data_IF_119974535959
#
_entry.id   IF_119974535959
#
_cell.length_a   1.000
_cell.length_b   1.000
_cell.length_c   1.000
_cell.angle_alpha   90.00
_cell.angle_beta   90.00
_cell.angle_gamma   90.00
#
_symmetry.space_group_name_H-M   'P 1'
#
loop_
_entity.id
_entity.type
_entity.pdbx_description
1 polymer ?
#
# COMPACT_ATOMS: atom_id res chain seq x y z
N UNK A 1 -2.11 41.13 -42.29
CA UNK A 1 -1.69 41.56 -40.26
C UNK A 1 -3.08 40.23 -39.62
N UNK A 2 -2.45 39.42 -39.08
CA UNK A 2 -3.42 38.98 -38.33
C UNK A 2 -2.57 39.11 -36.92
N UNK A 3 -3.62 38.98 -35.82
CA UNK A 3 -2.93 39.17 -34.41
C UNK A 3 -2.48 37.89 -33.73
N UNK A 4 -1.58 37.60 -33.41
CA UNK A 4 -1.48 36.40 -32.78
C UNK A 4 -1.41 36.24 -30.91
N UNK A 5 -2.87 35.12 -30.89
CA UNK A 5 -2.50 34.87 -29.34
C UNK A 5 -1.37 34.28 -28.93
N UNK A 6 -0.74 34.64 -28.51
CA UNK A 6 -0.03 33.91 -27.37
C UNK A 6 -0.86 33.25 -26.15
N UNK A 7 -0.88 32.41 -25.84
CA UNK A 7 -1.66 31.85 -24.81
C UNK A 7 -0.55 31.39 -23.77
N UNK A 8 -0.83 31.53 -22.09
CA UNK A 8 0.63 31.83 -20.97
C UNK A 8 0.22 30.42 -20.98
N UNK A 9 1.69 30.47 -20.65
CA UNK A 9 1.71 28.54 -19.99
C UNK A 9 1.54 28.86 -18.20
N UNK A 10 0.65 28.28 -17.54
CA UNK A 10 0.91 27.93 -16.21
C UNK A 10 1.30 26.67 -15.67
N UNK A 11 2.46 27.58 -15.53
CA UNK A 11 2.88 26.34 -13.75
C UNK A 11 2.27 26.69 -12.80
N UNK A 12 2.12 25.19 -12.37
CA UNK A 12 2.08 25.11 -11.20
C UNK A 12 2.11 23.64 -10.86
N UNK A 13 3.16 23.17 -10.37
CA UNK A 13 3.72 22.02 -10.01
C UNK A 13 3.97 22.43 -8.51
N UNK A 14 2.84 22.36 -7.59
CA UNK A 14 3.43 22.52 -6.16
C UNK A 14 2.59 20.97 -5.62
N UNK A 15 3.40 19.50 -5.08
CA UNK A 15 2.73 19.13 -4.27
C UNK A 15 3.57 19.84 -3.55
N UNK A 16 2.90 19.63 -2.04
CA UNK A 16 3.46 20.41 -0.90
C UNK A 16 4.04 19.60 0.21
N UNK A 17 5.33 19.22 0.31
CA UNK A 17 5.99 18.97 1.03
C UNK A 17 5.82 19.46 2.51
N UNK A 18 5.30 18.66 3.20
CA UNK A 18 4.96 19.25 4.62
C UNK A 18 5.77 18.55 5.48
N UNK A 19 6.95 19.13 5.39
CA UNK A 19 8.49 18.81 6.88
C UNK A 19 7.65 19.81 7.90
N UNK A 20 7.29 19.70 8.97
CA UNK A 20 7.12 20.44 10.24
C UNK A 20 8.19 19.94 11.29
N UNK A 21 9.04 20.90 11.58
CA UNK A 21 9.57 20.67 12.93
C UNK A 21 9.04 20.86 13.71
N UNK A 22 9.01 20.66 15.17
CA UNK A 22 9.40 20.95 16.46
C UNK A 22 9.29 19.96 17.91
N UNK A 23 10.96 19.77 18.06
CA UNK A 23 11.04 19.66 19.58
C UNK A 23 10.22 19.34 21.00
N UNK A 24 10.50 18.02 20.91
CA UNK A 24 10.96 17.85 22.64
C UNK A 24 9.75 18.23 23.62
N UNK A 25 9.73 17.11 24.44
CA UNK A 25 9.05 16.87 25.88
C UNK A 25 9.17 15.57 26.11
N UNK A 26 9.98 15.24 26.91
CA UNK A 26 9.63 13.77 27.66
C UNK A 26 8.66 13.81 28.84
N UNK A 27 7.89 12.93 29.13
CA UNK A 27 7.35 12.46 30.61
C UNK A 27 7.72 11.01 30.83
N UNK A 28 8.37 11.48 31.94
CA UNK A 28 8.73 9.87 32.74
C UNK A 28 7.96 8.99 33.22
N UNK A 29 8.51 7.73 33.47
CA UNK A 29 7.90 6.74 33.94
C UNK A 29 7.05 6.70 35.31
N UNK A 30 6.15 5.76 35.14
CA UNK A 30 5.28 5.47 35.85
C UNK A 30 5.56 5.19 37.75
N UNK A 31 4.53 4.96 38.74
CA UNK A 31 4.30 4.15 39.63
C UNK A 31 2.79 3.12 39.74
N UNK A 32 2.66 2.13 40.49
CA UNK A 32 3.29 0.68 40.47
C UNK A 32 1.55 0.62 41.09
N UNK A 33 1.68 -0.99 41.01
CA UNK A 33 1.56 -1.82 41.65
C UNK A 33 -0.01 -2.11 41.88
N UNK A 34 -0.74 -3.51 41.34
CA UNK A 34 -1.29 -4.23 42.31
C UNK A 34 -1.82 -5.46 41.79
N UNK A 35 -1.12 -7.26 42.04
CA UNK A 35 -2.05 -8.11 41.88
C UNK A 35 -2.18 -8.58 43.18
N UNK A 36 -2.69 -10.05 43.11
CA UNK A 36 -4.03 -10.21 42.43
C UNK A 36 -4.93 -10.63 43.01
N UNK A 37 -6.54 -10.97 42.86
CA UNK A 37 -7.61 -11.94 43.90
C UNK A 37 -7.83 -12.66 42.65
N UNK A 38 -7.12 -14.18 43.33
CA UNK A 38 -8.11 -15.73 42.96
C UNK A 38 -9.80 -15.75 42.78
N UNK A 39 -10.03 -16.11 41.59
CA UNK A 39 -12.01 -16.36 41.82
C UNK A 39 -11.82 -17.64 40.78
N UNK A 40 -12.01 -18.97 41.15
CA UNK A 40 -12.48 -19.73 40.80
C UNK A 40 -13.30 -19.81 39.33
N UNK A 41 -13.43 -21.13 38.10
CA UNK A 41 -13.94 -21.37 37.30
C UNK A 41 -15.47 -21.99 37.08
N UNK A 42 -16.54 -21.95 36.35
CA UNK A 42 -16.62 -22.79 35.59
C UNK A 42 -17.00 -22.96 34.12
N UNK A 43 -16.04 -24.24 33.77
CA UNK A 43 -15.86 -25.09 32.51
C UNK A 43 -16.93 -24.32 31.65
N UNK A 44 -16.17 -23.90 30.45
CA UNK A 44 -17.42 -23.57 29.23
C UNK A 44 -16.27 -24.72 28.26
N UNK A 45 -17.32 -25.18 27.61
CA UNK A 45 -16.94 -26.53 26.67
C UNK A 45 -15.69 -25.62 25.38
N UNK A 46 -14.73 -26.02 25.33
CA UNK A 46 -13.81 -25.38 24.08
C UNK A 46 -14.58 -25.29 23.01
N UNK A 47 -15.40 -24.25 22.54
CA UNK A 47 -15.80 -23.57 21.21
C UNK A 47 -14.59 -24.43 20.36
N UNK A 48 -14.89 -25.17 19.47
CA UNK A 48 -14.24 -25.55 18.24
C UNK A 48 -13.23 -23.91 18.00
N UNK A 49 -12.14 -24.10 17.82
CA UNK A 49 -11.36 -22.80 16.94
C UNK A 49 -12.03 -23.02 15.45
N UNK A 50 -12.24 -22.15 15.10
CA UNK A 50 -12.70 -21.61 13.55
C UNK A 50 -11.33 -21.76 12.80
N UNK A 51 -11.00 -23.17 12.41
CA UNK A 51 -10.14 -23.06 11.29
C UNK A 51 -10.38 -21.73 10.37
N UNK A 52 -8.89 -21.09 10.57
CA UNK A 52 -8.37 -20.13 10.00
C UNK A 52 -9.21 -20.42 8.52
N UNK A 53 -10.04 -19.38 7.60
CA UNK A 53 -10.42 -19.52 6.10
C UNK A 53 -9.49 -19.83 5.76
N UNK A 54 -8.94 -20.93 4.59
CA UNK A 54 -7.98 -21.40 3.54
C UNK A 54 -6.99 -20.10 3.12
N UNK A 55 -6.30 -20.09 3.38
CA UNK A 55 -5.79 -18.72 2.55
C UNK A 55 -5.53 -19.01 0.78
N UNK A 56 -5.25 -18.08 0.61
CA UNK A 56 -5.64 -18.01 -1.45
C UNK A 56 -4.63 -19.08 -1.86
N UNK A 57 -5.28 -19.47 -3.07
CA UNK A 57 -4.90 -20.77 -3.93
C UNK A 57 -3.42 -20.13 -4.58
N UNK A 58 -2.87 -20.57 -4.84
CA UNK A 58 -1.04 -20.01 -5.55
C UNK A 58 -1.45 -20.26 -6.46
N UNK A 59 -1.28 -18.98 -7.61
CA UNK A 59 -1.52 -18.78 -8.96
C UNK A 59 -0.41 -20.08 -9.87
N UNK A 60 -0.73 -20.64 -11.18
CA UNK A 60 0.32 -21.13 -11.49
C UNK A 60 1.54 -20.43 -11.80
N UNK A 61 1.15 -18.93 -12.47
CA UNK A 61 2.23 -18.13 -12.72
C UNK A 61 3.06 -17.90 -11.81
N UNK A 62 3.11 -18.53 -10.70
CA UNK A 62 3.97 -18.35 -9.30
C UNK A 62 4.19 -19.92 -9.34
N UNK A 63 3.55 -20.23 -9.11
CA UNK A 63 3.89 -22.03 -9.66
C UNK A 63 5.23 -22.02 -10.33
N UNK A 64 5.60 -21.10 -11.16
CA UNK A 64 7.20 -21.09 -12.00
C UNK A 64 8.13 -20.39 -11.31
N UNK A 65 8.23 -20.07 -10.48
CA UNK A 65 9.60 -19.35 -9.62
C UNK A 65 10.00 -20.07 -8.64
N UNK A 66 11.30 -19.95 -8.82
CA UNK A 66 11.99 -21.31 -7.70
C UNK A 66 12.43 -19.87 -6.86
N UNK A 67 12.29 -20.24 -5.53
CA UNK A 67 13.45 -19.39 -5.10
C UNK A 67 14.28 -19.84 -4.19
N UNK A 68 15.57 -19.89 -4.72
CA UNK A 68 17.29 -20.45 -4.56
C UNK A 68 17.73 -19.22 -4.73
N UNK A 69 18.67 -19.04 -3.18
CA UNK A 69 19.85 -18.16 -3.83
C UNK A 69 20.39 -18.16 -5.31
N UNK A 70 20.85 -16.64 -5.69
CA UNK A 70 21.24 -16.61 -7.28
C UNK A 70 19.96 -16.99 -8.30
N UNK A 71 19.12 -17.72 -8.30
CA UNK A 71 18.34 -17.71 -8.92
C UNK A 71 17.58 -16.42 -9.55
N UNK A 72 17.64 -16.39 -10.77
CA UNK A 72 17.08 -15.06 -11.62
C UNK A 72 15.58 -15.40 -12.32
N UNK A 73 15.12 -13.73 -12.02
CA UNK A 73 13.50 -13.85 -12.48
C UNK A 73 13.51 -12.61 -13.30
N UNK A 74 12.89 -12.85 -14.45
CA UNK A 74 11.91 -11.98 -14.79
C UNK A 74 11.18 -11.19 -14.72
N UNK A 75 11.55 -9.61 -14.90
CA UNK A 75 10.64 -8.58 -14.12
C UNK A 75 9.28 -8.86 -14.66
N UNK A 76 9.14 -9.41 -15.85
CA UNK A 76 7.31 -9.79 -16.30
C UNK A 76 7.34 -11.04 -15.58
N UNK A 77 7.54 -11.86 -15.59
CA UNK A 77 7.41 -13.26 -14.45
C UNK A 77 7.11 -13.09 -13.24
N UNK A 78 8.00 -12.27 -12.37
CA UNK A 78 7.51 -12.14 -10.74
C UNK A 78 6.44 -10.98 -10.86
N UNK A 79 6.37 -9.98 -11.68
CA UNK A 79 5.13 -9.09 -11.62
C UNK A 79 3.57 -9.90 -12.04
N UNK A 80 3.39 -11.08 -13.09
CA UNK A 80 2.64 -11.41 -13.65
C UNK A 80 2.11 -12.68 -12.13
N UNK A 81 2.77 -12.88 -11.91
CA UNK A 81 2.81 -13.59 -10.16
C UNK A 81 1.58 -12.60 -9.35
N UNK A 82 2.67 -11.74 -9.15
CA UNK A 82 1.96 -10.83 -7.82
C UNK A 82 0.92 -10.24 -8.43
N UNK A 83 0.82 -10.23 -9.67
CA UNK A 83 -1.04 -9.55 -10.10
C UNK A 83 -1.51 -10.74 -9.77
N UNK A 84 -1.33 -11.50 -10.15
CA UNK A 84 -2.53 -12.92 -10.44
C UNK A 84 -2.58 -13.17 -8.85
N UNK A 85 -1.43 -13.13 -7.67
CA UNK A 85 -1.98 -13.64 -6.81
C UNK A 85 -2.67 -12.60 -6.13
N UNK A 86 -2.24 -11.46 -5.97
CA UNK A 86 -3.13 -10.12 -5.41
C UNK A 86 -5.33 -10.53 -6.21
N UNK A 87 -5.13 -10.43 -7.56
CA UNK A 87 -6.73 -11.10 -7.65
C UNK A 87 -7.22 -12.33 -7.38
N UNK A 88 -6.32 -13.55 -7.13
CA UNK A 88 -6.84 -14.46 -6.28
C UNK A 88 -6.75 -14.67 -4.98
N UNK A 89 -6.47 -13.94 -4.00
CA UNK A 89 -6.40 -13.14 -2.37
C UNK A 89 -7.87 -12.73 -2.75
N UNK A 90 -8.10 -11.56 -3.63
CA UNK A 90 -8.86 -10.73 -4.09
C UNK A 90 -9.50 -9.93 -2.77
N UNK A 91 -8.49 -10.13 -1.73
CA UNK A 91 -8.40 -8.89 -0.88
C UNK A 91 -7.20 -8.83 -0.19
N UNK A 92 -7.25 -7.71 0.82
CA UNK A 92 -5.44 -7.53 1.67
C UNK A 92 -5.95 -5.76 2.38
N UNK A 93 -4.60 -6.17 3.05
CA UNK A 93 -3.89 -4.97 3.81
C UNK A 93 -2.75 -4.64 3.56
N UNK A 94 -2.55 -3.23 3.43
CA UNK A 94 -0.88 -2.67 3.35
C UNK A 94 -0.45 -2.12 3.98
N UNK A 95 0.96 -1.64 5.01
CA UNK A 95 0.58 -0.36 5.56
C UNK A 95 2.03 0.39 4.83
N UNK A 96 2.34 1.43 4.24
CA UNK A 96 3.69 2.01 4.25
C UNK A 96 4.16 2.70 5.22
N UNK A 97 5.34 2.53 5.54
CA UNK A 97 6.35 3.54 6.10
C UNK A 97 7.43 4.26 5.77
N UNK A 98 7.25 5.57 5.75
CA UNK A 98 7.91 6.30 4.34
C UNK A 98 8.54 7.84 5.88
N UNK A 99 9.64 7.44 6.03
CA UNK A 99 10.24 8.50 7.07
C UNK A 99 9.37 8.48 8.72
N UNK A 100 8.60 9.88 8.89
CA UNK A 100 7.76 10.08 9.93
C UNK A 100 6.24 9.88 9.38
N UNK A 101 5.80 9.31 8.31
CA UNK A 101 4.69 9.11 7.91
C UNK A 101 4.54 7.79 7.62
N UNK A 102 2.56 7.03 8.00
CA UNK A 102 2.64 6.04 8.09
C UNK A 102 0.83 6.16 7.27
N UNK A 103 1.05 5.39 6.47
CA UNK A 103 -0.11 5.09 5.47
C UNK A 103 -0.99 3.66 5.65
N UNK A 104 -2.06 3.37 5.44
CA UNK A 104 -2.70 2.03 5.58
C UNK A 104 -3.64 2.23 4.68
N UNK A 105 -3.55 0.90 4.05
CA UNK A 105 -4.99 0.32 2.96
C UNK A 105 -5.56 -1.04 3.54
N UNK A 106 -6.64 -0.55 3.36
CA UNK A 106 -7.22 -2.25 2.93
C UNK A 106 -8.54 -1.99 2.12
N UNK A 107 -8.19 -3.16 1.40
CA UNK A 107 -9.09 -3.42 -0.10
C UNK A 107 -9.28 -4.64 -0.22
N UNK A 108 -10.52 -4.50 -1.45
CA UNK A 108 -11.18 -5.40 -1.73
C UNK A 108 -11.54 -5.53 -3.40
N UNK A 109 -10.84 -6.80 -4.09
CA UNK A 109 -11.28 -6.56 -5.34
C UNK A 109 -12.74 -7.60 -5.40
N UNK A 110 -13.89 -6.79 -6.01
CA UNK A 110 -15.17 -7.66 -6.28
C UNK A 110 -15.64 -7.51 -7.93
N UNK A 111 -16.67 -8.25 -8.46
CA UNK A 111 -17.14 -8.24 -9.24
C UNK A 111 -17.63 -7.19 -9.71
N UNK A 112 -16.69 -5.85 -10.30
CA UNK A 112 -17.50 -4.76 -10.27
C UNK A 112 -15.77 -3.62 -10.25
N UNK A 113 -14.86 -4.08 -9.28
CA UNK A 113 -13.66 -3.34 -9.15
C UNK A 113 -13.15 -3.60 -7.94
N UNK A 114 -12.26 -2.40 -8.06
CA UNK A 114 -11.86 -2.08 -6.41
C UNK A 114 -12.38 -1.08 -5.70
N UNK A 115 -12.30 -1.83 -4.86
CA UNK A 115 -13.05 -1.08 -3.14
C UNK A 115 -11.70 -1.01 -2.02
N UNK A 116 -11.65 0.13 -1.76
CA UNK A 116 -10.44 0.24 -1.19
C UNK A 116 -10.77 1.42 0.43
N UNK A 117 -10.21 1.60 1.38
CA UNK A 117 -9.88 2.61 2.33
C UNK A 117 -8.52 2.44 2.85
N UNK A 118 -8.52 4.19 2.92
CA UNK A 118 -6.84 4.00 3.27
C UNK A 118 -7.08 5.53 4.57
N UNK A 119 -6.07 5.15 5.42
CA UNK A 119 -5.59 6.10 6.44
C UNK A 119 -4.41 6.92 6.55
N UNK A 120 -4.01 7.86 6.47
CA UNK A 120 -2.55 8.74 6.54
C UNK A 120 -2.20 9.15 8.20
N UNK A 121 -1.23 8.87 8.62
CA UNK A 121 -1.10 9.33 10.06
C UNK A 121 -2.31 8.73 11.30
N UNK A 122 -2.90 7.82 11.15
CA UNK A 122 -3.99 7.28 11.56
C UNK A 122 -5.57 8.16 11.58
N UNK A 123 -5.66 9.27 10.61
CA UNK A 123 -6.27 9.91 10.00
C UNK A 123 -7.03 8.71 8.85
N UNK A 124 -8.40 9.19 8.57
CA UNK A 124 -9.03 8.65 7.33
C UNK A 124 -8.46 9.63 6.34
N UNK A 125 -8.26 9.04 5.13
CA UNK A 125 -7.34 9.91 4.04
C UNK A 125 -8.35 9.46 2.81
N UNK A 126 -8.54 8.24 2.31
CA UNK A 126 -9.34 7.99 0.98
C UNK A 126 -10.06 6.89 0.93
N UNK A 127 -11.16 7.06 0.59
CA UNK A 127 -12.13 5.85 -0.03
C UNK A 127 -12.68 5.51 -1.29
N UNK A 128 -12.21 4.74 -1.95
CA UNK A 128 -13.09 4.60 -3.26
C UNK A 128 -13.69 3.33 -3.63
N UNK A 129 -14.44 3.23 -4.44
CA UNK A 129 -15.27 2.19 -4.62
C UNK A 129 -15.09 2.01 -6.55
N UNK A 130 -15.22 1.07 -7.43
CA UNK A 130 -15.08 1.47 -8.48
C UNK A 130 -15.38 2.65 -9.22
N UNK A 131 -16.76 2.71 -9.42
CA UNK A 131 -17.73 4.60 -10.11
C UNK A 131 -17.37 5.50 -9.34
N UNK A 132 -16.62 5.69 -7.87
CA UNK A 132 -16.27 6.71 -7.58
C UNK A 132 -15.68 7.19 -6.28
N UNK A 133 -15.20 7.99 -5.44
CA UNK A 133 -14.20 8.22 -4.51
C UNK A 133 -14.64 9.10 -3.49
N UNK A 134 -14.21 9.45 -2.05
CA UNK A 134 -13.91 10.61 -1.50
C UNK A 134 -12.72 10.57 -0.53
N UNK A 135 -12.03 11.81 -0.73
CA UNK A 135 -11.39 12.49 0.08
C UNK A 135 -11.70 13.01 1.31
N UNK A 136 -10.47 12.79 2.80
CA UNK A 136 -10.81 13.27 3.71
C UNK A 136 -10.45 14.37 4.22
N UNK A 137 -10.96 15.70 4.40
CA UNK A 137 -10.86 16.80 4.29
C UNK A 137 -11.09 17.28 5.18
N UNK A 138 -10.28 18.43 6.51
CA UNK A 138 -11.29 19.02 7.17
C UNK A 138 -12.24 18.69 7.98
N UNK A 139 -12.04 17.56 8.37
CA UNK A 139 -12.59 16.26 9.22
C UNK A 139 -14.02 16.24 8.65
N UNK A 140 -14.29 16.19 7.72
CA UNK A 140 -15.46 15.47 6.70
C UNK A 140 -14.30 14.54 5.35
N UNK A 141 -15.52 14.06 4.67
CA UNK A 141 -15.74 12.96 3.66
C UNK A 141 -16.08 13.93 2.51
N UNK A 142 -15.62 14.23 1.37
CA UNK A 142 -16.01 15.10 0.51
C UNK A 142 -16.08 14.14 -0.84
N UNK A 143 -17.19 13.89 -1.68
CA UNK A 143 -17.27 12.84 -2.57
C UNK A 143 -16.50 13.77 -3.97
N UNK A 144 -15.58 12.78 -4.53
CA UNK A 144 -14.87 13.33 -5.87
C UNK A 144 -16.42 13.32 -6.93
N UNK A 145 -16.02 14.71 -7.26
CA UNK A 145 -16.87 15.19 -8.64
C UNK A 145 -15.89 16.12 -9.47
N UNK A 146 -15.48 15.76 -10.70
CA UNK A 146 -14.91 16.71 -11.35
C UNK A 146 -15.42 17.67 -12.03
N UNK A 147 -16.97 17.70 -12.25
CA UNK A 147 -17.70 19.23 -11.85
C UNK A 147 -18.57 19.14 -11.48
N UNK A 148 -18.04 19.48 -9.82
CA UNK A 148 -18.96 19.69 -8.54
C UNK A 148 -18.30 20.60 -8.25
N UNK A 149 -18.27 21.02 -6.93
CA UNK A 149 -18.00 22.37 -6.33
C UNK A 149 -16.54 22.44 -6.05
N UNK A 150 -15.70 23.14 -6.13
CA UNK A 150 -13.88 23.13 -5.63
C UNK A 150 -13.72 22.57 -5.10
N UNK A 151 -13.75 21.66 -3.63
CA UNK A 151 -13.87 20.89 -2.63
C UNK A 151 -14.35 19.65 -3.48
N UNK A 152 -15.10 19.54 -4.43
CA UNK A 152 -15.50 18.33 -4.68
C UNK A 152 -14.52 17.70 -6.18
N UNK A 153 -14.35 18.82 -6.88
CA UNK A 153 -13.06 18.67 -7.88
C UNK A 153 -11.35 18.10 -7.43
N UNK A 154 -11.37 19.40 -6.22
CA UNK A 154 -10.32 18.79 -5.67
C UNK A 154 -10.07 17.24 -4.72
N UNK A 155 -11.39 17.14 -4.52
CA UNK A 155 -11.34 15.36 -4.23
C UNK A 155 -11.12 14.38 -5.26
N UNK A 156 -11.88 14.45 -6.48
CA UNK A 156 -11.74 14.25 -7.82
C UNK A 156 -10.17 14.13 -8.45
N UNK A 157 -9.69 14.91 -8.31
CA UNK A 157 -7.74 15.15 -8.50
C UNK A 157 -6.86 14.17 -7.31
N UNK A 158 -7.57 14.30 -6.12
CA UNK A 158 -7.03 13.46 -4.80
C UNK A 158 -7.67 11.90 -5.25
N UNK A 159 -8.13 11.10 -5.67
CA UNK A 159 -9.02 10.07 -5.64
C UNK A 159 -8.06 9.93 -7.40
N UNK A 160 -8.41 10.50 -8.11
CA UNK A 160 -7.82 10.06 -9.48
C UNK A 160 -5.89 9.74 -9.01
N UNK A 161 -5.25 10.52 -8.42
CA UNK A 161 -4.04 10.41 -7.84
C UNK A 161 -3.77 9.24 -7.20
N UNK A 162 -4.52 9.31 -5.86
CA UNK A 162 -4.62 7.97 -5.38
C UNK A 162 -4.68 6.68 -6.50
N UNK A 163 -5.56 6.58 -7.48
CA UNK A 163 -5.85 5.57 -8.33
C UNK A 163 -4.32 5.20 -9.50
N UNK A 164 -3.97 6.62 -9.91
CA UNK A 164 -2.82 6.45 -10.27
C UNK A 164 -1.38 5.98 -9.54
N UNK A 165 -0.65 5.81 -8.31
CA UNK A 165 -0.06 5.92 -7.83
C UNK A 165 -0.15 4.57 -6.66
N UNK A 166 -0.68 4.45 -5.40
CA UNK A 166 -1.21 4.33 -4.73
C UNK A 166 -2.58 2.85 -4.63
N UNK A 167 -3.03 2.42 -6.06
CA UNK A 167 -3.86 1.56 -6.24
C UNK A 167 -2.64 -0.46 -6.09
N UNK A 168 -3.15 -0.92 -5.47
CA UNK A 168 -2.73 -2.06 -5.45
C UNK A 168 -1.54 -2.89 -6.45
N UNK A 169 -2.25 -2.31 -7.73
CA UNK A 169 -1.84 -3.06 -8.96
C UNK A 169 -0.72 -2.19 -9.11
N UNK A 170 -0.12 -0.55 -8.41
CA UNK A 170 0.73 0.82 -9.34
C UNK A 170 2.01 -0.91 -8.61
N UNK A 171 2.19 -0.83 -7.38
CA UNK A 171 3.24 -1.84 -7.04
C UNK A 171 3.98 -2.51 -7.94
N UNK A 172 3.04 -3.10 -8.63
CA UNK A 172 3.69 -4.36 -9.89
C UNK A 172 3.45 -3.82 -10.85
N UNK A 173 3.18 -2.92 -11.30
CA UNK A 173 3.59 -2.32 -12.27
C UNK A 173 5.12 -1.80 -12.53
N UNK A 174 5.59 -1.12 -11.46
CA UNK A 174 6.68 -0.74 -11.05
C UNK A 174 7.78 -2.45 -11.11
N UNK A 175 7.48 -3.34 -10.46
CA UNK A 175 8.16 -4.49 -11.07
C UNK A 175 8.60 -4.72 -12.03
N UNK A 176 7.41 -4.69 -13.21
CA UNK A 176 7.43 -4.91 -14.58
C UNK A 176 8.09 -4.39 -15.42
N UNK A 177 8.85 -3.28 -14.40
CA UNK A 177 9.97 -2.21 -15.42
C UNK A 177 10.79 -2.21 -15.27
N UNK A 178 11.05 -3.09 -13.88
CA UNK A 178 12.48 -3.46 -13.30
C UNK A 178 13.75 -4.05 -14.41
N UNK A 179 14.98 -4.06 -14.15
CA UNK A 179 15.67 -4.54 -15.34
C UNK A 179 15.80 -6.07 -15.28
N UNK A 180 15.44 -6.86 -14.11
CA UNK A 180 15.30 -8.00 -13.68
C UNK A 180 15.69 -8.51 -12.28
N UNK A 181 15.44 -9.50 -11.73
CA UNK A 181 15.76 -9.47 -10.48
C UNK A 181 16.32 -10.76 -9.89
N UNK A 182 17.02 -10.65 -8.87
CA UNK A 182 17.88 -12.09 -8.25
C UNK A 182 17.69 -12.38 -6.98
N UNK A 183 17.21 -13.86 -6.86
CA UNK A 183 16.92 -13.91 -5.71
C UNK A 183 17.95 -13.79 -4.37
N UNK A 184 18.13 -13.57 -3.28
CA UNK A 184 19.73 -13.56 -2.78
C UNK A 184 19.19 -15.14 -1.34
N UNK A 185 20.13 -14.67 -0.67
CA UNK A 185 20.27 -15.74 0.34
C UNK A 185 18.98 -15.53 1.67
N UNK A 186 18.05 -16.32 2.17
CA UNK A 186 17.33 -16.14 3.66
C UNK A 186 17.95 -15.07 3.98
N UNK A 187 17.10 -14.30 4.74
CA UNK A 187 17.44 -13.25 5.47
C UNK A 187 16.51 -12.65 6.51
N UNK A 188 16.53 -12.91 7.83
CA UNK A 188 15.62 -11.86 8.95
C UNK A 188 15.51 -10.90 8.84
N UNK A 189 13.97 -10.30 9.01
CA UNK A 189 13.70 -9.22 8.37
C UNK A 189 12.89 -8.97 9.45
N UNK A 190 12.37 -7.94 9.97
CA UNK A 190 11.24 -7.09 10.86
C UNK A 190 9.95 -7.07 10.39
N UNK A 191 8.64 -7.23 10.22
CA UNK A 191 7.31 -7.48 9.77
C UNK A 191 6.95 -5.94 10.45
N UNK A 192 5.53 -5.42 10.25
CA UNK A 192 4.63 -4.65 10.75
C UNK A 192 4.97 -4.46 12.40
N UNK A 193 4.35 -6.03 12.65
CA UNK A 193 3.81 -5.82 14.47
C UNK A 193 5.55 -5.74 15.46
N UNK A 194 6.34 -5.77 14.50
CA UNK A 194 7.99 -5.91 15.21
C UNK A 194 8.60 -7.36 15.36
N UNK A 195 7.58 -8.25 14.57
CA UNK A 195 8.52 -9.62 14.74
C UNK A 195 9.03 -9.61 13.73
N UNK A 196 10.17 -10.49 14.11
CA UNK A 196 11.54 -11.00 12.86
C UNK A 196 11.41 -12.50 12.62
N UNK A 197 11.13 -12.72 11.06
CA UNK A 197 11.29 -13.58 10.76
C UNK A 197 11.90 -13.98 8.88
N UNK A 198 12.50 -14.97 8.88
CA UNK A 198 13.96 -15.01 7.83
C UNK A 198 12.55 -15.25 6.78
N UNK A 199 12.70 -14.44 5.72
CA UNK A 199 12.75 -14.10 4.08
C UNK A 199 13.73 -14.42 3.08
N UNK A 200 13.08 -15.10 1.96
CA UNK A 200 13.77 -14.33 0.80
C UNK A 200 13.79 -13.40 -0.20
N UNK A 201 14.86 -12.39 0.34
CA UNK A 201 14.88 -11.10 -0.53
C UNK A 201 15.00 -11.55 -2.32
N UNK A 202 14.24 -11.01 -2.82
CA UNK A 202 14.10 -10.78 -4.45
C UNK A 202 14.53 -9.59 -4.62
N UNK A 203 15.61 -8.86 -5.04
CA UNK A 203 16.42 -8.06 -5.57
C UNK A 203 16.26 -7.62 -6.60
N UNK A 204 16.10 -6.66 -7.03
CA UNK A 204 15.98 -5.45 -8.89
C UNK A 204 17.35 -5.51 -8.96
N UNK A 205 17.55 -6.50 -10.13
CA UNK A 205 19.41 -6.19 -10.66
C UNK A 205 20.15 -5.02 -11.09
N UNK A 206 19.55 -4.12 -11.22
CA UNK A 206 19.96 -2.32 -11.15
C UNK A 206 19.53 -1.42 -10.67
N UNK A 207 19.61 -0.11 -10.96
CA UNK A 207 18.74 0.61 -10.48
C UNK A 207 17.43 0.93 -11.71
N UNK A 208 16.66 1.60 -11.81
CA UNK A 208 15.98 2.02 -13.00
C UNK A 208 14.48 2.83 -12.70
N UNK A 209 14.51 3.87 -13.10
CA UNK A 209 13.19 4.95 -13.21
C UNK A 209 11.51 4.02 -13.86
N UNK A 210 10.93 3.94 -12.99
CA UNK A 210 9.28 3.44 -12.98
C UNK A 210 8.78 4.32 -14.03
N UNK A 211 8.52 5.58 -13.72
CA UNK A 211 7.14 6.47 -15.09
C UNK A 211 9.02 7.15 -15.61
N UNK A 212 8.94 7.37 -17.23
CA UNK A 212 9.74 7.96 -18.01
C UNK A 212 9.69 9.57 -17.71
N UNK A 213 8.35 9.67 -17.75
CA UNK A 213 8.05 11.26 -17.14
C UNK A 213 8.48 11.94 -16.15
N UNK A 214 8.56 11.24 -15.06
CA UNK A 214 9.26 11.55 -13.54
C UNK A 214 10.25 11.60 -13.13
N UNK A 215 11.23 12.37 -12.64
CA UNK A 215 12.72 12.92 -12.65
C UNK A 215 13.10 11.96 -11.15
N UNK A 216 12.46 10.51 -11.20
CA UNK A 216 12.46 9.72 -9.83
C UNK A 216 13.31 8.39 -10.67
N UNK A 217 14.51 8.17 -9.52
CA UNK A 217 14.69 6.66 -10.29
C UNK A 217 14.58 5.96 -8.70
N UNK A 218 14.65 4.55 -8.89
CA UNK A 218 14.76 3.84 -7.62
C UNK A 218 15.80 2.85 -8.00
N UNK A 219 16.51 3.25 -6.80
CA UNK A 219 18.40 2.62 -6.61
C UNK A 219 17.91 1.68 -5.75
N UNK A 220 17.30 0.90 -5.00
CA UNK A 220 16.94 -0.43 -4.64
C UNK A 220 15.75 -0.45 -4.72
N UNK A 221 14.94 -2.19 -5.07
CA UNK A 221 13.71 -2.75 -4.50
C UNK A 221 14.14 -3.81 -4.38
N UNK A 222 13.55 -4.66 -3.23
CA UNK A 222 13.55 -5.44 -2.67
C UNK A 222 12.70 -6.15 -2.19
N UNK A 223 11.80 -7.09 -2.97
CA UNK A 223 10.30 -7.99 -2.20
C UNK A 223 10.94 -9.15 -1.82
N UNK A 224 9.86 -8.84 -0.49
CA UNK A 224 10.46 -10.23 0.59
C UNK A 224 9.46 -11.41 1.11
N UNK A 225 9.60 -12.46 1.06
CA UNK A 225 8.40 -13.44 0.86
C UNK A 225 9.44 -14.67 1.04
N UNK A 226 8.24 -15.66 1.86
CA UNK A 226 7.99 -16.67 2.27
C UNK A 226 8.09 -18.05 0.56
N UNK A 227 7.45 -17.92 0.08
CA UNK A 227 6.92 -18.24 -0.85
C UNK A 227 6.28 -17.39 -2.23
N UNK A 228 6.74 -17.88 -3.49
CA UNK A 228 6.30 -17.31 -4.59
C UNK A 228 4.95 -16.60 -4.72
N UNK A 229 4.41 -15.08 -4.87
CA UNK A 229 2.92 -14.83 -4.46
C UNK A 229 3.14 -13.61 -3.36
N UNK A 230 2.29 -14.08 -2.16
CA UNK A 230 1.83 -13.50 -0.91
C UNK A 230 3.22 -12.57 -0.70
N UNK A 231 3.51 -11.64 -1.03
CA UNK A 231 4.25 -11.30 -0.32
C UNK A 231 4.13 -10.42 0.90
N UNK A 232 5.13 -10.64 1.72
CA UNK A 232 5.17 -9.90 3.31
C UNK A 232 5.76 -8.64 3.19
N UNK A 233 6.82 -7.92 2.38
CA UNK A 233 7.26 -6.69 2.42
C UNK A 233 8.09 -6.30 1.31
N UNK A 234 8.00 -4.96 0.77
CA UNK A 234 8.41 -4.46 -0.22
C UNK A 234 9.29 -3.32 0.56
N UNK A 235 10.43 -3.24 0.08
CA UNK A 235 11.21 -2.19 0.16
C UNK A 235 11.57 -1.32 -1.06
N UNK A 236 11.45 -0.21 -0.93
CA UNK A 236 11.98 0.31 -2.33
C UNK A 236 12.85 1.84 -1.42
N UNK A 237 14.06 1.69 -2.12
CA UNK A 237 14.65 3.38 -1.93
C UNK A 237 14.69 3.41 -3.09
N UNK A 238 15.23 5.16 -3.67
CA UNK A 238 14.64 5.98 -4.84
C UNK A 238 15.05 7.27 -4.36
N UNK A 239 15.86 8.05 -5.32
CA UNK A 239 16.19 9.67 -5.27
C UNK A 239 15.02 10.23 -6.30
N UNK A 240 14.54 11.55 -5.85
CA UNK A 240 13.79 12.26 -6.87
C UNK A 240 14.46 13.65 -6.83
N UNK A 241 14.20 13.90 -7.91
CA UNK A 241 14.57 15.58 -7.96
C UNK A 241 13.60 16.34 -8.03
N UNK A 242 13.42 17.38 -7.16
CA UNK A 242 12.56 18.30 -7.26
C UNK A 242 12.50 19.98 -8.31
N UNK A 243 11.45 20.21 -8.52
CA UNK A 243 11.45 21.21 -9.42
C UNK A 243 12.37 22.40 -8.82
N UNK A 244 12.99 22.43 -8.08
CA UNK A 244 14.17 23.43 -7.85
C UNK A 244 15.97 22.62 -8.10
N UNK A 245 15.53 21.78 -8.70
CA UNK A 245 16.35 20.74 -8.83
C UNK A 245 17.35 20.17 -7.98
N UNK A 246 16.98 20.10 -6.69
CA UNK A 246 17.76 19.31 -5.33
C UNK A 246 17.22 18.12 -5.23
N UNK A 247 17.98 16.85 -5.39
CA UNK A 247 17.33 15.37 -5.29
C UNK A 247 17.20 15.41 -3.60
N UNK A 248 16.49 14.65 -3.23
CA UNK A 248 16.08 14.04 -2.15
C UNK A 248 16.44 12.37 -2.29
N UNK A 249 16.43 12.18 -1.61
CA UNK A 249 16.46 10.22 -1.13
C UNK A 249 15.85 9.58 -0.08
N UNK A 250 15.01 8.86 -0.20
CA UNK A 250 14.62 7.65 1.17
C UNK A 250 13.88 6.48 0.67
N UNK A 251 13.70 5.96 1.62
CA UNK A 251 13.13 4.48 2.06
C UNK A 251 12.43 3.97 2.30
N UNK A 252 10.91 4.05 1.16
CA UNK A 252 9.83 3.50 1.71
C UNK A 252 9.71 1.72 1.95
N UNK A 253 9.19 1.66 3.07
CA UNK A 253 8.86 0.36 3.71
C UNK A 253 7.45 -0.28 3.33
N UNK A 254 7.08 -0.93 2.48
CA UNK A 254 5.38 -1.58 2.35
C UNK A 254 5.76 -2.58 3.48
N UNK A 255 4.36 -3.07 4.21
CA UNK A 255 4.01 -4.53 4.57
C UNK A 255 2.71 -4.83 3.99
N UNK A 256 2.45 -6.46 3.67
CA UNK A 256 1.47 -6.34 3.77
C UNK A 256 0.85 -7.70 4.43
N UNK A 257 -0.67 -7.31 4.26
CA UNK A 257 -1.21 -8.71 5.25
C UNK A 257 -2.61 -9.34 5.08
N UNK A 258 -3.16 -9.93 5.93
CA UNK A 258 -4.75 -9.94 5.61
C UNK A 258 -5.17 -10.51 4.15
N UNK A 259 -4.19 -11.28 3.09
CA UNK A 259 -4.48 -11.87 1.73
C UNK A 259 -5.27 -12.56 1.89
N UNK A 260 -6.72 -12.40 1.21
CA UNK A 260 -7.71 -12.77 1.18
C UNK A 260 -8.89 -13.18 2.53
N UNK A 261 -8.15 -12.52 3.73
CA UNK A 261 -8.97 -13.23 5.22
C UNK A 261 -10.51 -12.30 4.63
N UNK A 262 -10.63 -10.86 4.06
CA UNK A 262 -11.87 -10.41 3.58
C UNK A 262 -11.49 -8.83 4.74
N UNK A 263 -11.59 -7.73 4.35
CA UNK A 263 -11.42 -6.40 4.88
C UNK A 263 -12.71 -5.91 5.42
N UNK A 264 -12.75 -5.54 6.87
CA UNK A 264 -13.93 -3.92 6.90
C UNK A 264 -13.48 -2.95 6.38
N UNK A 265 -14.91 -2.97 5.42
CA UNK A 265 -14.95 -1.67 4.43
C UNK A 265 -16.71 -0.90 4.75
N UNK A 266 -16.72 -0.88 6.00
CA UNK A 266 -17.93 -0.34 6.79
C UNK A 266 -18.01 0.78 6.50
N UNK A 267 -16.83 1.69 6.49
CA UNK A 267 -16.99 3.00 6.44
C UNK A 267 -17.47 3.30 5.20
N UNK A 268 -17.38 2.61 3.85
CA UNK A 268 -17.89 2.59 2.33
C UNK A 268 -18.90 2.82 2.12
N UNK A 269 -19.18 1.57 2.81
CA UNK A 269 -21.10 1.35 3.45
C UNK A 269 -21.84 2.53 3.62
N UNK A 270 -21.30 2.91 4.66
CA UNK A 270 -22.18 4.23 5.08
C UNK A 270 -21.53 5.30 4.55
N UNK A 271 -20.65 5.90 3.44
CA UNK A 271 -20.28 6.72 2.81
C UNK A 271 -21.64 6.45 1.31
N UNK A 272 -21.69 5.42 0.72
CA UNK A 272 -22.16 4.94 -0.49
C UNK A 272 -23.82 4.72 0.26
N UNK A 273 -24.28 4.90 1.37
CA UNK A 273 -25.48 4.52 1.67
C UNK A 273 -26.34 3.12 1.64
N UNK A 274 -25.23 2.34 1.19
CA UNK A 274 -25.83 1.23 0.72
C UNK A 274 -24.47 -0.07 0.90
N UNK A 275 -24.86 -1.49 0.95
CA UNK A 275 -24.32 -2.62 1.21
C UNK A 275 -23.47 -3.10 0.00
N UNK A 276 -22.21 -3.16 0.38
CA UNK A 276 -21.13 -3.39 -0.73
C UNK A 276 -21.86 -4.94 -1.08
N UNK A 277 -20.95 -4.97 -2.54
CA UNK A 277 -21.19 -6.34 -2.90
C UNK A 277 -20.54 -7.12 -2.62
N UNK A 278 -20.29 -8.35 -1.12
CA UNK A 278 -19.59 -9.32 -0.71
C UNK A 278 -18.69 -9.98 -2.17
N UNK A 279 -16.89 -9.84 -2.01
CA UNK A 279 -16.52 -10.83 -2.04
C UNK A 279 -17.25 -12.15 -2.48
N UNK A 280 -17.70 -13.01 -3.89
CA UNK A 280 -17.98 -14.38 -3.51
C UNK A 280 -18.03 -15.31 -2.70
N UNK A 281 -18.54 -15.93 -1.58
CA UNK A 281 -18.59 -16.94 -0.96
C UNK A 281 -19.15 -17.83 -1.84
#
# INVERSE_FOLDING_TARGET
MRPSRTLPVLSLLAVPLLLAACAGGTPAASPSTSAPAAGGVPGGTPAASAEPPAGPVLPASCAAITLETGARIASADLAACLTDFLRAAGSGRFEIRLADHVADQRWALVDGGLYALGTSDGEPSVAVTPDTGWMFTDGAWVQADPEGTSDQMLAAYGVDGYRSTSEPQMTYAMIAVAPGFTVGERTEVELADGTTTSLWPIRADAPFQPVPAIPATTTDLVVWTEVPGPTARIDVTGDAVGGDGQTTSGTSTTFYEDWGQGVDLTEIEELVGAPLPLPGR
#
